data_IF_420160140717
#
_entry.id   IF_420160140717
#
_cell.length_a   1.000
_cell.length_b   1.000
_cell.length_c   1.000
_cell.angle_alpha   90.00
_cell.angle_beta   90.00
_cell.angle_gamma   90.00
#
_symmetry.space_group_name_H-M   'P 1'
#
loop_
_entity.id
_entity.type
_entity.pdbx_description
1 polymer ?
#
# COMPACT_ATOMS: atom_id res chain seq x y z
N UNK A 1 8.69 -5.10 -11.87
CA UNK A 1 7.85 -4.56 -12.97
C UNK A 1 7.37 -3.13 -12.69
N UNK A 2 6.93 -2.78 -13.72
CA UNK A 2 7.15 -0.82 -13.97
C UNK A 2 6.60 0.31 -12.68
N UNK A 3 5.94 -0.19 -11.94
CA UNK A 3 5.37 0.38 -11.04
C UNK A 3 6.75 0.25 -9.25
N UNK A 4 7.34 -1.38 -9.23
CA UNK A 4 8.26 -1.47 -8.28
C UNK A 4 9.64 -0.86 -9.00
N UNK A 5 9.75 -0.49 -10.41
CA UNK A 5 11.11 0.22 -10.92
C UNK A 5 10.94 2.12 -10.38
N UNK A 6 9.27 2.19 -10.59
CA UNK A 6 9.22 3.67 -10.20
C UNK A 6 9.14 4.15 -8.45
N UNK A 7 8.60 2.90 -7.41
CA UNK A 7 9.09 3.00 -6.75
C UNK A 7 10.40 3.02 -5.93
N UNK A 8 11.01 2.23 -6.54
CA UNK A 8 12.33 2.28 -6.33
C UNK A 8 13.15 3.87 -7.17
N UNK A 9 12.90 4.08 -7.75
CA UNK A 9 13.72 6.02 -7.91
C UNK A 9 13.05 6.27 -7.36
N UNK A 10 12.00 6.60 -6.28
CA UNK A 10 11.71 7.60 -5.07
C UNK A 10 12.09 7.63 -4.05
N UNK A 11 13.10 8.45 -3.29
CA UNK A 11 13.58 7.48 -2.12
C UNK A 11 12.98 8.10 -0.79
N UNK A 12 12.22 9.12 -0.81
CA UNK A 12 10.87 9.35 -0.10
C UNK A 12 10.18 8.47 0.77
N UNK A 13 10.24 7.33 0.45
CA UNK A 13 9.19 5.99 0.96
C UNK A 13 7.92 6.37 0.42
N UNK A 14 7.98 6.90 -0.46
CA UNK A 14 6.51 7.12 -1.17
C UNK A 14 6.53 6.63 -2.34
N UNK A 15 5.14 6.98 -3.41
CA UNK A 15 5.17 6.17 -4.58
C UNK A 15 5.47 7.36 -5.38
N UNK A 16 5.23 9.32 -5.17
CA UNK A 16 5.56 9.80 -5.53
C UNK A 16 6.04 10.90 -4.71
N UNK A 17 7.11 12.21 -5.62
CA UNK A 17 7.19 13.47 -4.07
C UNK A 17 7.94 13.04 -2.94
N UNK A 18 7.49 13.75 -1.94
CA UNK A 18 7.84 13.33 -0.30
C UNK A 18 6.69 13.40 0.27
N UNK A 19 5.60 13.36 0.14
CA UNK A 19 4.78 12.97 1.14
C UNK A 19 3.32 11.93 0.72
N UNK A 20 2.18 11.80 1.64
CA UNK A 20 1.40 10.55 1.33
C UNK A 20 0.73 11.26 0.14
N UNK A 21 0.60 10.76 -0.65
CA UNK A 21 -0.46 11.01 -1.81
C UNK A 21 -1.65 9.89 -2.03
N UNK A 22 -2.96 10.15 -2.57
CA UNK A 22 -3.76 9.32 -3.01
C UNK A 22 -3.26 8.13 -3.72
N UNK A 23 -2.76 7.95 -4.13
CA UNK A 23 -2.07 7.02 -4.80
C UNK A 23 -1.51 5.84 -4.21
N UNK A 24 -0.79 6.07 -2.85
CA UNK A 24 -0.21 5.02 -1.91
C UNK A 24 -1.51 4.85 -0.92
N UNK A 25 -2.67 5.28 -1.02
CA UNK A 25 -3.40 4.72 -0.28
C UNK A 25 -4.64 3.89 -1.03
N UNK A 26 -4.55 4.48 -2.32
CA UNK A 26 -4.98 3.35 -3.67
C UNK A 26 -4.30 1.61 -3.93
N UNK A 27 -2.94 2.14 -3.77
CA UNK A 27 -2.03 1.00 -4.08
C UNK A 27 -2.40 0.21 -2.22
N UNK A 28 -2.66 0.84 -1.02
CA UNK A 28 -3.19 -0.42 0.12
C UNK A 28 -4.40 -0.96 -0.23
N UNK A 29 -5.27 -0.18 -0.34
CA UNK A 29 -6.60 -0.36 -0.90
C UNK A 29 -6.73 -2.05 -2.16
N UNK A 30 -5.86 -1.36 -3.32
CA UNK A 30 -6.06 -2.27 -3.98
C UNK A 30 -5.41 -3.68 -3.51
N UNK A 31 -4.04 -4.21 -2.79
CA UNK A 31 -4.01 -5.06 -2.09
C UNK A 31 -4.90 -5.75 -1.37
N UNK A 32 -5.75 -5.12 -0.39
CA UNK A 32 -6.57 -6.04 -0.17
C UNK A 32 -7.90 -6.02 -0.60
N UNK A 33 -8.15 -5.66 -1.79
CA UNK A 33 -9.26 -5.17 -2.80
C UNK A 33 -9.51 -7.23 -3.28
N UNK A 34 -8.13 -7.91 -3.37
CA UNK A 34 -8.82 -8.75 -4.58
C UNK A 34 -9.02 -10.41 -3.28
N UNK A 35 -9.80 -11.29 -3.28
CA UNK A 35 -10.22 -11.93 -2.71
C UNK A 35 -9.12 -13.27 -2.18
N UNK A 36 -8.70 -13.33 -3.76
CA UNK A 36 -7.08 -14.47 -3.33
C UNK A 36 -5.62 -13.50 -2.75
N UNK A 37 -5.96 -13.54 -1.70
CA UNK A 37 -4.94 -12.86 -0.23
C UNK A 37 -3.69 -13.42 -0.57
N UNK A 38 -3.59 -14.83 -0.66
CA UNK A 38 -2.29 -15.72 -1.11
C UNK A 38 -1.60 -15.46 -2.17
N UNK A 39 -2.10 -15.43 -3.62
CA UNK A 39 -2.38 -14.84 -4.54
C UNK A 39 -1.21 -13.29 -4.85
N UNK A 40 -1.91 -12.51 -4.31
CA UNK A 40 -1.62 -11.17 -3.75
C UNK A 40 -0.40 -11.04 -2.84
N UNK A 41 -0.16 -11.36 -2.01
CA UNK A 41 1.08 -11.68 -0.99
C UNK A 41 2.18 -12.17 -1.90
N UNK A 42 1.77 -13.49 -2.44
CA UNK A 42 3.01 -13.69 -3.48
C UNK A 42 3.44 -12.81 -4.52
N UNK A 43 2.77 -12.07 -4.90
CA UNK A 43 3.09 -11.12 -5.95
C UNK A 43 3.71 -9.97 -5.86
N UNK A 44 2.98 -9.20 -3.89
CA UNK A 44 3.77 -8.62 -3.36
C UNK A 44 5.35 -8.21 -3.01
N UNK A 45 5.69 -9.67 -2.68
CA UNK A 45 6.89 -10.54 -2.00
C UNK A 45 7.91 -10.24 -3.19
N UNK A 46 7.55 -10.46 -4.51
CA UNK A 46 8.52 -9.78 -5.60
C UNK A 46 9.07 -8.34 -5.96
N UNK A 47 8.06 -7.66 -4.57
CA UNK A 47 7.81 -5.68 -4.83
C UNK A 47 8.27 -5.59 -3.87
N UNK A 48 9.55 -5.37 -3.29
CA UNK A 48 9.56 -4.57 -1.96
C UNK A 48 9.83 -3.50 -1.51
N UNK A 49 9.52 -2.24 -2.51
CA UNK A 49 9.62 -1.24 -2.72
C UNK A 49 8.33 -0.81 -2.57
N UNK A 50 7.09 -1.52 -3.32
CA UNK A 50 5.56 -1.28 -3.44
C UNK A 50 5.30 -2.29 -1.87
N UNK A 51 5.89 -3.13 -1.16
CA UNK A 51 5.35 -3.46 0.36
C UNK A 51 5.98 -2.17 1.36
N UNK A 52 6.99 -1.97 1.05
CA UNK A 52 7.45 -1.03 1.89
C UNK A 52 7.13 0.27 1.91
N UNK A 53 6.10 0.71 0.93
CA UNK A 53 5.27 1.58 0.38
C UNK A 53 3.78 1.41 1.57
N UNK A 54 3.08 0.16 1.02
CA UNK A 54 2.05 -0.03 1.69
C UNK A 54 1.95 -0.48 3.47
N UNK A 55 3.11 -1.28 4.22
CA UNK A 55 3.97 -0.81 4.90
C UNK A 55 3.76 0.55 5.82
N UNK A 56 4.26 1.15 5.08
CA UNK A 56 4.37 3.13 5.73
C UNK A 56 2.82 3.48 5.62
N UNK A 57 2.25 3.45 4.66
CA UNK A 57 0.69 3.85 4.61
C UNK A 57 -0.54 3.07 6.01
N UNK A 58 -0.13 1.78 6.38
CA UNK A 58 -1.11 1.55 7.46
C UNK A 58 -0.63 1.44 8.63
N UNK A 59 0.96 1.97 8.75
CA UNK A 59 1.68 2.43 10.34
C UNK A 59 0.75 4.29 9.94
N UNK A 60 0.38 4.76 9.61
CA UNK A 60 0.40 6.35 8.85
C UNK A 60 -0.58 6.25 10.80
N UNK A 61 -0.98 7.15 11.66
CA UNK A 61 -1.12 7.05 12.70
C UNK A 61 -2.88 7.50 12.40
N UNK A 62 -3.24 8.49 11.60
CA UNK A 62 -4.52 8.53 11.17
C UNK A 62 -5.54 7.26 10.65
N UNK A 63 -5.01 7.02 9.65
CA UNK A 63 -5.19 5.73 8.94
C UNK A 63 -5.14 4.70 9.46
N UNK A 64 -4.33 4.04 11.00
CA UNK A 64 -4.11 3.20 11.42
C UNK A 64 -5.41 2.88 12.76
N UNK A 65 -5.60 4.24 12.65
CA UNK A 65 -6.95 4.77 13.67
C UNK A 65 -8.52 4.54 12.70
N UNK A 66 -8.56 5.44 11.63
CA UNK A 66 -9.41 4.83 10.93
C UNK A 66 -9.84 3.62 10.66
N UNK A 67 -8.54 2.46 10.81
CA UNK A 67 -8.92 1.12 9.78
C UNK A 67 -9.21 0.34 11.35
N UNK A 68 -9.02 1.21 12.43
CA UNK A 68 -10.01 0.49 13.80
C UNK A 68 -11.24 0.84 13.71
N UNK A 69 -11.37 1.91 13.58
CA UNK A 69 -12.80 2.30 13.55
C UNK A 69 -13.94 2.40 12.60
N UNK A 70 -13.31 1.73 11.23
CA UNK A 70 -14.17 2.12 10.15
C UNK A 70 -14.83 0.79 10.18
N UNK A 71 -16.48 0.65 9.89
CA UNK A 71 -16.91 -0.22 9.64
C UNK A 71 -17.08 -1.38 9.24
N UNK A 72 -16.80 -2.48 9.52
CA UNK A 72 -16.60 -3.84 8.30
C UNK A 72 -17.88 -3.70 7.69
N UNK A 73 -17.58 -4.03 6.29
CA UNK A 73 -18.48 -4.18 4.82
C UNK A 73 -18.40 -5.11 4.42
N UNK A 74 -18.61 -5.84 3.39
CA UNK A 74 -18.49 -6.99 2.70
C UNK A 74 -17.13 -6.71 1.73
N UNK A 75 -16.86 -4.94 1.33
CA UNK A 75 -16.32 -4.80 -0.01
C UNK A 75 -15.99 -3.57 0.58
#
# INVERSE_FOLDING_TARGET
TAFEKQANQNKSGYFMGSSLSLFDIQLYNLIHFFDDQESVQKALADCPNLKAIHDKVEQTPAIKKWLAERPETMF
#
